data_IF_480234653873
#
_entry.id   IF_480234653873
#
_cell.length_a   1.000
_cell.length_b   1.000
_cell.length_c   1.000
_cell.angle_alpha   90.00
_cell.angle_beta   90.00
_cell.angle_gamma   90.00
#
_symmetry.space_group_name_H-M   'P 1'
#
loop_
_entity.id
_entity.type
_entity.pdbx_description
1 polymer ?
#
# COMPACT_ATOMS: atom_id res chain seq x y z
N UNK A 1 3.33 6.03 37.08
CA UNK A 1 2.37 5.75 36.04
C UNK A 1 3.21 5.60 35.14
N UNK A 2 2.12 4.35 35.04
CA UNK A 2 2.71 3.19 33.91
C UNK A 2 2.27 3.29 33.05
N UNK A 3 3.55 2.91 31.86
CA UNK A 3 3.47 3.09 30.56
C UNK A 3 2.54 1.75 29.65
N UNK A 4 1.49 2.37 28.97
CA UNK A 4 0.51 1.37 28.49
C UNK A 4 1.54 0.03 28.35
N UNK A 5 0.44 -1.19 28.54
CA UNK A 5 0.91 -2.51 28.08
C UNK A 5 1.41 -2.32 26.38
N UNK A 6 0.85 -1.64 25.47
CA UNK A 6 1.23 -1.44 24.34
C UNK A 6 2.35 -0.74 23.74
N UNK A 7 2.47 0.39 24.58
CA UNK A 7 3.52 0.50 24.41
C UNK A 7 5.08 0.05 24.88
N UNK A 8 4.73 -0.73 26.00
CA UNK A 8 5.77 -2.15 26.17
C UNK A 8 5.69 -3.10 25.35
N UNK A 9 5.06 -2.94 24.86
CA UNK A 9 5.01 -3.79 23.54
C UNK A 9 5.64 -3.63 22.17
N UNK A 10 5.57 -2.09 21.94
CA UNK A 10 6.09 -2.05 20.68
C UNK A 10 7.29 -1.18 21.05
N UNK A 11 8.02 -1.25 22.59
CA UNK A 11 9.10 -0.76 23.07
C UNK A 11 9.83 -2.21 23.25
N UNK A 12 9.41 -3.36 23.62
CA UNK A 12 10.02 -4.79 23.62
C UNK A 12 10.74 -5.33 22.14
N UNK A 13 9.88 -4.56 21.01
CA UNK A 13 10.21 -5.21 19.75
C UNK A 13 11.27 -4.61 19.18
N UNK A 14 12.23 -3.75 19.99
CA UNK A 14 12.90 -2.56 19.67
C UNK A 14 14.72 -3.19 20.08
N UNK A 15 14.41 -4.56 20.40
CA UNK A 15 15.51 -5.36 20.64
C UNK A 15 16.54 -5.66 19.33
N UNK A 16 17.78 -4.94 19.13
CA UNK A 16 18.07 -4.84 17.58
C UNK A 16 18.32 -6.36 17.14
N UNK A 17 17.42 -6.41 15.85
CA UNK A 17 17.53 -7.96 14.89
C UNK A 17 18.06 -6.55 14.00
N UNK A 18 19.36 -7.48 13.74
CA UNK A 18 20.19 -7.19 12.32
C UNK A 18 19.28 -7.07 11.14
N UNK A 19 19.96 -6.88 9.82
CA UNK A 19 18.96 -7.18 8.20
C UNK A 19 18.66 -8.52 8.38
N UNK A 20 17.72 -8.91 7.98
CA UNK A 20 17.27 -10.23 8.28
C UNK A 20 17.90 -11.50 6.87
N UNK A 21 18.61 -10.46 6.32
CA UNK A 21 19.42 -11.04 4.73
C UNK A 21 20.64 -10.85 4.78
N UNK A 22 21.59 -10.90 6.26
CA UNK A 22 22.60 -10.17 6.09
C UNK A 22 23.72 -11.90 5.94
N UNK A 23 22.99 -12.87 5.70
CA UNK A 23 23.78 -13.93 5.27
C UNK A 23 23.95 -14.22 3.88
N UNK A 24 23.16 -13.49 2.99
CA UNK A 24 23.11 -13.23 1.65
C UNK A 24 24.46 -11.71 1.20
N UNK A 25 24.99 -12.54 0.10
CA UNK A 25 26.39 -11.32 -0.23
C UNK A 25 25.44 -9.80 -0.91
N UNK A 26 26.25 -8.77 -0.75
CA UNK A 26 25.42 -7.80 -1.23
C UNK A 26 24.45 -7.87 -3.15
N UNK A 27 25.00 -8.55 -3.21
CA UNK A 27 24.51 -8.94 -5.06
C UNK A 27 23.15 -9.35 -4.96
N UNK A 28 22.91 -10.40 -4.00
CA UNK A 28 22.11 -11.75 -3.84
C UNK A 28 21.06 -10.91 -3.38
N UNK A 29 21.56 -9.96 -2.11
CA UNK A 29 20.93 -8.55 -1.24
C UNK A 29 19.94 -7.81 -2.55
N UNK A 30 20.46 -7.22 -3.15
CA UNK A 30 19.96 -6.50 -4.24
C UNK A 30 19.24 -6.95 -5.44
N UNK A 31 19.78 -8.49 -5.94
CA UNK A 31 18.64 -9.05 -6.51
C UNK A 31 17.30 -9.51 -6.11
N UNK A 32 17.77 -10.23 -4.80
CA UNK A 32 16.36 -10.45 -3.92
C UNK A 32 15.46 -9.52 -3.48
N UNK A 33 15.78 -7.83 -3.52
CA UNK A 33 14.75 -7.03 -3.23
C UNK A 33 14.04 -6.56 -4.45
N UNK A 34 15.21 -6.55 -5.78
CA UNK A 34 14.62 -6.10 -7.06
C UNK A 34 13.26 -7.51 -7.23
N UNK A 35 13.61 -8.51 -7.02
CA UNK A 35 12.59 -9.89 -7.31
C UNK A 35 11.33 -9.78 -6.73
N UNK A 36 11.32 -9.33 -5.21
CA UNK A 36 10.43 -9.12 -4.54
C UNK A 36 9.07 -8.56 -5.36
N UNK A 37 9.24 -7.82 -6.86
CA UNK A 37 8.35 -7.12 -7.27
C UNK A 37 7.76 -8.27 -8.40
N UNK A 38 8.29 -9.48 -7.99
CA UNK A 38 7.44 -10.38 -9.33
C UNK A 38 6.65 -11.63 -8.32
N UNK A 39 6.48 -10.94 -6.83
CA UNK A 39 5.36 -11.75 -6.30
C UNK A 39 4.59 -10.80 -6.44
N UNK A 40 2.73 -11.98 -6.18
CA UNK A 40 1.56 -11.68 -6.38
C UNK A 40 0.77 -11.25 -5.03
N UNK A 41 0.20 -10.94 -5.00
CA UNK A 41 -0.71 -10.35 -3.70
C UNK A 41 -0.67 -11.42 -2.65
N UNK A 42 -1.18 -12.77 -3.23
CA UNK A 42 -1.61 -13.85 -2.73
C UNK A 42 -0.03 -14.35 -1.56
N UNK A 43 0.84 -14.57 -2.17
CA UNK A 43 2.83 -14.77 -1.34
C UNK A 43 3.05 -13.72 -1.00
N UNK A 44 2.49 -12.03 -1.54
CA UNK A 44 3.12 -11.28 0.10
C UNK A 44 2.13 -11.05 0.97
N UNK A 45 0.34 -11.47 0.80
CA UNK A 45 -0.01 -10.98 1.99
C UNK A 45 0.16 -12.60 3.12
N UNK A 46 0.67 -13.86 2.47
CA UNK A 46 0.83 -14.91 3.39
C UNK A 46 2.26 -15.13 3.89
N UNK A 47 2.97 -14.18 3.76
CA UNK A 47 4.27 -13.80 3.80
C UNK A 47 4.50 -12.89 5.49
N UNK A 48 3.57 -11.46 4.70
CA UNK A 48 3.16 -10.36 6.02
C UNK A 48 2.48 -11.48 6.84
N UNK A 49 1.19 -12.30 6.79
CA UNK A 49 0.44 -12.56 7.74
C UNK A 49 1.73 -13.35 8.85
N UNK A 50 2.55 -14.40 7.99
CA UNK A 50 3.05 -15.16 8.96
C UNK A 50 3.89 -14.05 10.06
N UNK A 51 4.84 -13.31 9.75
CA UNK A 51 5.36 -12.16 10.38
C UNK A 51 4.42 -10.97 10.63
N UNK A 52 3.70 -10.82 11.20
CA UNK A 52 2.56 -9.73 11.15
C UNK A 52 2.93 -8.27 10.85
N UNK A 53 3.27 -8.58 9.43
CA UNK A 53 3.46 -7.23 8.94
C UNK A 53 1.88 -6.60 8.51
N UNK A 54 1.81 -5.73 8.58
CA UNK A 54 0.17 -4.98 8.48
C UNK A 54 0.25 -4.85 7.26
N UNK A 55 -1.32 -5.56 6.87
CA UNK A 55 -1.82 -5.48 5.58
C UNK A 55 -2.74 -4.54 5.17
N UNK A 56 -3.54 -3.97 6.05
CA UNK A 56 -4.78 -3.03 6.17
C UNK A 56 -4.27 -1.93 6.23
N UNK A 57 -4.95 -0.85 5.46
CA UNK A 57 -4.73 0.58 6.17
C UNK A 57 -5.63 1.18 7.51
N UNK A 58 -5.02 1.57 8.29
CA UNK A 58 -5.43 1.62 9.93
C UNK A 58 -6.61 3.08 9.53
N UNK A 59 -7.17 3.77 10.62
CA UNK A 59 -7.90 4.71 10.34
C UNK A 59 -7.82 4.99 11.93
N UNK A 60 -8.00 6.84 12.06
CA UNK A 60 -8.04 6.67 13.40
C UNK A 60 -9.32 8.04 14.02
N UNK A 61 -10.31 6.84 14.17
CA UNK A 61 -11.72 7.70 14.04
C UNK A 61 -11.86 8.51 15.72
N UNK A 62 -11.08 8.34 16.32
CA UNK A 62 -10.97 9.12 17.41
C UNK A 62 -9.62 9.48 17.58
N UNK A 63 -9.26 10.54 18.21
CA UNK A 63 -7.93 11.13 18.41
C UNK A 63 -6.95 9.75 19.17
N UNK A 64 -6.32 9.07 18.74
CA UNK A 64 -5.24 8.23 19.38
C UNK A 64 -6.20 6.56 19.06
N UNK A 65 -6.92 6.68 19.01
CA UNK A 65 -7.83 5.16 18.07
C UNK A 65 -7.48 4.91 17.34
N UNK A 66 -6.81 3.97 17.03
CA UNK A 66 -6.89 3.65 15.17
C UNK A 66 -7.70 1.93 15.33
N UNK A 67 -8.17 1.98 14.58
CA UNK A 67 -8.75 0.77 14.15
C UNK A 67 -8.61 0.32 12.77
N UNK A 68 -8.43 -0.90 12.34
CA UNK A 68 -8.11 -1.45 11.05
C UNK A 68 -9.16 -1.20 10.48
N UNK A 69 -8.94 -1.13 8.81
CA UNK A 69 -10.20 -0.62 8.11
C UNK A 69 -9.75 -2.17 7.09
N UNK A 70 -11.30 -2.12 6.24
CA UNK A 70 -11.22 -3.33 5.11
C UNK A 70 -10.29 -2.95 4.26
N UNK A 71 -10.07 -1.88 3.77
CA UNK A 71 -8.96 -1.48 2.83
C UNK A 71 -7.47 -1.85 2.65
N UNK A 72 -7.27 -2.20 2.04
CA UNK A 72 -5.70 -3.05 2.02
C UNK A 72 -4.63 -1.97 1.26
N UNK A 73 -3.55 -2.20 1.64
CA UNK A 73 -2.35 -1.21 1.24
C UNK A 73 -2.40 -1.77 0.10
N UNK A 74 -2.03 -1.30 -1.15
CA UNK A 74 -1.60 -1.37 -2.23
C UNK A 74 -0.02 -2.26 -2.46
N UNK A 75 -0.20 -2.55 -3.46
CA UNK A 75 1.03 -4.13 -3.56
C UNK A 75 2.55 -3.48 -3.23
N UNK A 76 3.18 -1.91 -4.19
CA UNK A 76 4.20 -1.22 -3.69
C UNK A 76 4.54 -1.22 -1.97
N UNK A 77 3.25 -0.20 -1.63
CA UNK A 77 3.21 -0.13 -0.32
C UNK A 77 3.48 -1.26 0.44
N UNK A 78 2.82 -2.31 0.56
CA UNK A 78 3.27 -3.47 1.31
C UNK A 78 4.42 -4.19 1.06
N UNK A 79 5.25 -4.15 -0.21
CA UNK A 79 6.44 -4.70 -0.86
C UNK A 79 7.52 -3.63 -0.07
N UNK A 80 7.43 -2.39 0.09
CA UNK A 80 8.46 -1.74 0.45
C UNK A 80 8.61 -1.78 2.50
N UNK A 81 7.44 -2.29 2.67
CA UNK A 81 6.78 -2.64 4.07
C UNK A 81 8.22 -3.95 4.13
N UNK A 82 7.94 -4.94 3.46
CA UNK A 82 8.73 -6.11 3.45
C UNK A 82 10.08 -5.99 3.56
N UNK A 83 10.48 -5.24 2.54
CA UNK A 83 12.10 -4.66 2.21
C UNK A 83 12.59 -3.93 3.60
N UNK A 84 11.61 -2.94 4.04
CA UNK A 84 12.43 -2.41 5.31
C UNK A 84 12.50 -3.77 6.83
N UNK A 85 11.26 -4.65 6.71
CA UNK A 85 11.43 -5.80 7.44
C UNK A 85 12.65 -6.44 7.08
N UNK A 86 12.85 -6.94 6.02
CA UNK A 86 14.01 -7.61 5.70
C UNK A 86 15.78 -6.87 5.82
N UNK A 87 15.51 -5.61 5.72
CA UNK A 87 16.79 -5.03 6.01
C UNK A 87 17.37 -4.61 7.25
N UNK A 88 16.04 -4.33 7.98
CA UNK A 88 16.18 -3.87 9.42
C UNK A 88 15.81 -4.81 10.55
N UNK A 89 15.14 -6.05 10.37
CA UNK A 89 14.55 -6.69 11.03
C UNK A 89 13.06 -6.25 12.08
N UNK A 90 12.85 -4.74 11.43
CA UNK A 90 11.79 -4.11 12.33
C UNK A 90 10.31 -4.39 11.56
N UNK A 91 9.01 -4.67 12.40
CA UNK A 91 8.27 -4.72 11.70
C UNK A 91 7.59 -3.08 11.52
N UNK A 92 7.37 -2.51 10.01
CA UNK A 92 6.79 -1.06 9.57
C UNK A 92 5.24 -1.42 10.66
N UNK A 93 4.83 -0.22 11.04
CA UNK A 93 3.50 0.08 11.43
C UNK A 93 2.83 0.47 9.69
N UNK A 94 0.97 -0.40 10.25
CA UNK A 94 0.20 -0.09 9.04
C UNK A 94 0.13 1.80 8.34
N UNK A 95 -0.05 2.10 7.33
CA UNK A 95 -0.27 3.29 6.80
C UNK A 95 -1.67 3.61 7.51
N UNK A 96 -1.59 4.96 8.10
CA UNK A 96 -2.40 5.35 9.03
C UNK A 96 -3.33 6.79 8.02
N UNK A 97 -4.61 6.62 8.29
CA UNK A 97 -5.77 7.87 7.85
C UNK A 97 -5.60 8.67 9.17
N UNK A 98 -5.63 9.48 9.50
CA UNK A 98 -5.65 10.70 10.44
C UNK A 98 -6.74 11.01 10.53
N UNK A 99 -7.30 11.65 11.93
CA UNK A 99 -9.00 11.70 12.05
C UNK A 99 -9.52 12.88 11.47
N UNK A 100 -8.33 13.81 10.73
CA UNK A 100 -9.01 15.05 10.46
C UNK A 100 -9.45 14.24 8.91
N UNK A 101 -8.99 13.70 8.18
CA UNK A 101 -9.72 13.07 7.18
C UNK A 101 -10.83 12.28 6.69
N UNK A 102 -11.21 12.18 7.96
CA UNK A 102 -11.90 10.88 8.12
C UNK A 102 -13.59 11.48 8.12
N UNK A 103 -14.75 10.59 7.44
CA UNK A 103 -16.12 11.70 6.96
C UNK A 103 -16.33 11.24 8.45
N UNK A 104 -16.92 12.40 9.51
CA UNK A 104 -17.66 12.32 10.39
C UNK A 104 -19.14 11.77 10.26
N UNK A 105 -19.76 12.12 9.38
CA UNK A 105 -21.26 12.35 8.65
C UNK A 105 -21.22 12.49 6.92
N UNK A 106 -22.00 11.71 6.28
CA UNK A 106 -22.32 12.21 4.84
C UNK A 106 -23.21 13.25 4.86
N UNK A 107 -22.78 14.28 4.13
CA UNK A 107 -23.39 15.88 3.98
C UNK A 107 -24.60 15.19 2.99
N UNK A 108 -25.67 15.91 3.31
CA UNK A 108 -26.71 16.05 2.47
C UNK A 108 -26.86 16.22 0.94
N UNK A 109 -25.62 17.30 0.82
CA UNK A 109 -25.59 17.53 -0.69
C UNK A 109 -23.80 17.10 -0.99
N UNK A 110 -23.42 16.56 -1.83
CA UNK A 110 -21.73 16.60 -2.39
C UNK A 110 -21.93 17.06 -4.12
N UNK A 111 -20.30 17.94 -4.12
CA UNK A 111 -20.13 18.86 -4.42
C UNK A 111 -18.76 19.05 -5.28
N UNK A 112 -18.33 19.78 -6.10
CA UNK A 112 -17.01 19.85 -5.89
C UNK A 112 -15.99 20.52 -5.45
N UNK A 113 -17.01 21.32 -4.21
CA UNK A 113 -16.30 22.00 -3.30
C UNK A 113 -16.31 21.07 -1.98
N UNK A 114 -17.11 20.03 -1.66
CA UNK A 114 -17.06 18.67 -0.84
C UNK A 114 -15.77 18.38 -0.88
N UNK A 115 -14.88 18.23 0.63
CA UNK A 115 -13.84 17.86 1.04
C UNK A 115 -13.80 16.42 0.48
N UNK A 116 -12.93 15.46 0.01
CA UNK A 116 -12.37 14.22 -0.14
C UNK A 116 -11.71 13.49 1.37
N UNK A 117 -13.05 13.51 1.78
CA UNK A 117 -12.54 12.52 3.29
C UNK A 117 -12.81 10.86 2.98
N UNK A 118 -11.82 10.06 3.71
CA UNK A 118 -12.51 8.84 3.70
C UNK A 118 -13.53 8.51 4.31
N UNK A 119 -14.20 7.59 3.55
CA UNK A 119 -15.66 7.35 3.62
C UNK A 119 -16.75 7.99 3.36
N UNK A 120 -16.74 9.47 2.41
CA UNK A 120 -17.39 9.75 1.41
C UNK A 120 -17.06 8.78 0.28
N UNK A 121 -15.77 8.32 -0.29
CA UNK A 121 -15.21 7.80 -1.36
C UNK A 121 -15.45 6.68 -1.08
N UNK A 122 -17.10 6.22 -1.33
CA UNK A 122 -16.96 4.07 -1.28
C UNK A 122 -17.35 4.40 -3.05
N UNK A 123 -16.72 2.86 -2.75
CA UNK A 123 -17.51 2.58 -4.00
C UNK A 123 -18.99 3.02 -5.09
N UNK A 124 -18.90 3.20 -6.34
CA UNK A 124 -20.14 3.11 -6.95
C UNK A 124 -21.32 4.22 -6.04
N UNK A 125 -20.94 5.07 -5.01
CA UNK A 125 -21.50 6.32 -4.47
C UNK A 125 -21.97 6.77 -5.53
N UNK A 126 -23.61 6.68 -6.14
CA UNK A 126 -23.87 7.41 -7.12
C UNK A 126 -24.07 9.09 -7.22
N UNK A 127 -23.46 9.90 -6.08
CA UNK A 127 -23.67 10.85 -5.65
C UNK A 127 -22.25 11.73 -5.88
N UNK A 128 -21.61 10.72 -5.92
CA UNK A 128 -19.62 11.01 -5.87
C UNK A 128 -19.47 10.90 -7.22
N UNK A 129 -20.03 9.77 -7.73
CA UNK A 129 -19.47 9.27 -9.11
C UNK A 129 -20.07 10.60 -10.48
N UNK A 130 -21.21 11.13 -10.16
CA UNK A 130 -22.05 12.15 -11.14
C UNK A 130 -20.69 13.51 -10.51
N UNK A 131 -20.77 13.90 -9.14
CA UNK A 131 -20.11 15.41 -9.40
C UNK A 131 -18.68 14.98 -9.70
N UNK A 132 -18.07 13.71 -9.67
CA UNK A 132 -16.67 14.02 -10.21
C UNK A 132 -17.09 13.44 -11.57
N UNK A 133 -17.72 12.75 -12.45
CA UNK A 133 -18.18 13.04 -13.86
C UNK A 133 -18.05 14.52 -14.51
N UNK A 134 -19.12 14.93 -14.34
CA UNK A 134 -19.73 16.75 -14.40
C UNK A 134 -18.50 17.33 -14.53
N UNK A 135 -17.36 17.18 -13.47
CA UNK A 135 -15.77 18.17 -13.04
C UNK A 135 -14.99 17.57 -14.42
N UNK A 136 -14.88 16.31 -14.60
CA UNK A 136 -14.18 15.78 -15.63
C UNK A 136 -14.88 15.85 -16.93
N UNK A 137 -15.91 16.24 -17.66
CA UNK A 137 -16.24 16.62 -18.77
C UNK A 137 -16.82 14.91 -19.14
N UNK A 138 -17.34 13.82 -18.24
CA UNK A 138 -17.78 12.61 -18.46
C UNK A 138 -16.89 11.67 -18.57
N UNK A 139 -15.18 12.36 -18.03
CA UNK A 139 -14.40 11.50 -18.47
C UNK A 139 -13.75 10.41 -16.67
N UNK A 140 -14.04 10.70 -16.13
CA UNK A 140 -14.17 9.90 -14.65
C UNK A 140 -14.31 8.47 -14.41
N UNK A 141 -13.75 7.85 -14.20
CA UNK A 141 -14.12 6.22 -13.93
C UNK A 141 -13.41 5.40 -12.62
N UNK A 142 -14.28 5.65 -12.29
CA UNK A 142 -13.38 4.85 -10.95
C UNK A 142 -13.19 3.43 -11.02
N UNK A 143 -11.62 3.39 -10.40
CA UNK A 143 -10.27 2.14 -10.91
C UNK A 143 -9.06 2.57 -10.26
N UNK A 144 -8.48 1.70 -10.56
CA UNK A 144 -7.36 1.46 -9.59
C UNK A 144 -6.63 2.77 -9.46
N UNK A 145 -6.09 3.81 -10.10
CA UNK A 145 -5.76 5.02 -10.46
C UNK A 145 -6.17 5.96 -9.16
N UNK A 146 -8.08 6.21 -9.59
CA UNK A 146 -8.99 6.95 -8.18
C UNK A 146 -8.29 6.21 -6.95
N UNK A 147 -8.51 4.99 -6.67
CA UNK A 147 -8.22 4.35 -5.56
C UNK A 147 -6.46 4.76 -4.95
N UNK A 148 -6.11 5.10 -5.84
CA UNK A 148 -4.19 4.99 -5.65
C UNK A 148 -4.12 6.25 -5.29
N UNK A 149 -4.65 7.26 -5.71
CA UNK A 149 -4.66 8.90 -5.42
C UNK A 149 -5.81 9.24 -4.57
N UNK A 150 -6.63 8.76 -4.44
CA UNK A 150 -7.64 8.83 -2.71
C UNK A 150 -6.81 8.11 -1.76
N UNK A 151 -6.43 7.40 -1.83
CA UNK A 151 -5.91 6.53 -0.55
C UNK A 151 -4.56 7.50 0.26
N UNK A 152 -3.79 7.82 -1.02
CA UNK A 152 -2.40 8.43 -1.14
C UNK A 152 -2.83 10.10 0.04
N UNK A 153 -3.62 10.64 -0.59
CA UNK A 153 -4.00 11.68 -0.59
C UNK A 153 -4.49 11.76 0.91
N UNK A 154 -5.09 10.56 1.54
CA UNK A 154 -5.90 10.31 3.03
C UNK A 154 -4.64 10.11 4.08
N UNK A 155 -3.64 9.38 3.63
CA UNK A 155 -2.36 9.13 4.68
C UNK A 155 -1.44 10.23 4.09
N UNK A 156 -1.52 10.87 3.43
CA UNK A 156 -0.61 12.04 3.68
C UNK A 156 -1.76 12.89 4.59
N UNK A 157 -2.64 12.95 4.85
CA UNK A 157 -3.17 14.17 5.35
C UNK A 157 -3.56 15.36 4.71
N UNK A 158 -3.27 15.44 3.11
CA UNK A 158 -3.39 16.31 2.21
C UNK A 158 -4.90 16.34 1.86
N UNK A 159 -5.62 17.95 2.79
CA UNK A 159 -6.71 18.59 2.48
C UNK A 159 -7.27 18.93 0.61
N UNK A 160 -8.03 17.61 0.28
CA UNK A 160 -8.35 18.10 -1.30
C UNK A 160 -10.07 18.26 -1.40
N UNK A 161 -10.13 18.89 -2.16
CA UNK A 161 -12.02 18.72 -2.79
C UNK A 161 -12.11 18.11 -3.85
N UNK A 162 -13.18 17.04 -4.20
CA UNK A 162 -13.48 16.61 -5.34
C UNK A 162 -13.36 17.14 -6.45
N UNK A 163 -13.40 18.50 -6.43
CA UNK A 163 -13.15 19.41 -7.91
C UNK A 163 -11.44 19.32 -8.09
N UNK A 164 -11.10 19.59 -6.77
CA UNK A 164 -9.16 19.53 -7.04
C UNK A 164 -8.77 18.12 -7.47
N UNK A 165 -9.36 17.07 -6.94
CA UNK A 165 -9.29 15.65 -6.86
C UNK A 165 -9.70 15.53 -8.58
N UNK A 166 -10.35 15.45 -9.38
CA UNK A 166 -10.86 15.18 -10.50
C UNK A 166 -10.19 15.74 -11.56
N UNK A 167 -9.46 17.21 -11.17
CA UNK A 167 -8.44 17.78 -11.99
C UNK A 167 -7.02 17.12 -11.87
N UNK A 168 -6.91 16.72 -10.66
CA UNK A 168 -5.66 15.61 -10.37
C UNK A 168 -5.71 14.46 -10.92
N UNK A 169 -6.59 13.85 -11.13
CA UNK A 169 -6.94 12.42 -12.35
C UNK A 169 -6.91 12.02 -13.07
N UNK A 170 -7.53 13.49 -13.69
CA UNK A 170 -7.34 14.04 -15.30
C UNK A 170 -5.85 13.69 -16.06
N UNK A 171 -4.93 14.87 -15.26
CA UNK A 171 -3.16 15.02 -15.30
C UNK A 171 -2.72 14.09 -15.11
N UNK A 172 -3.17 12.69 -14.00
CA UNK A 172 -2.19 11.43 -13.36
C UNK A 172 -2.71 10.68 -14.94
N UNK A 173 -4.00 10.80 -15.59
CA UNK A 173 -4.68 9.59 -16.35
C UNK A 173 -3.99 10.09 -17.94
N UNK A 174 -3.48 11.44 -18.02
CA UNK A 174 -2.93 11.67 -18.96
C UNK A 174 -1.26 11.28 -19.16
N UNK A 175 -0.70 11.19 -17.70
CA UNK A 175 0.73 11.58 -17.79
C UNK A 175 1.17 9.21 -18.18
N UNK A 176 1.98 9.64 -18.95
CA UNK A 176 2.56 8.47 -19.07
C UNK A 176 3.56 8.10 -18.37
N UNK A 177 4.58 8.59 -17.58
CA UNK A 177 5.33 8.74 -16.97
C UNK A 177 5.82 8.53 -15.96
N UNK A 178 4.24 7.40 -15.06
CA UNK A 178 4.62 6.89 -13.62
C UNK A 178 5.29 5.37 -14.16
N UNK A 179 6.59 4.99 -13.57
CA UNK A 179 7.01 3.80 -13.63
C UNK A 179 6.50 3.06 -12.12
N UNK A 180 5.78 1.92 -12.52
CA UNK A 180 5.33 0.87 -10.99
C UNK A 180 6.31 -0.31 -11.12
N UNK A 181 6.85 0.04 -10.19
CA UNK A 181 8.13 -1.42 -10.25
C UNK A 181 7.76 -2.00 -9.88
N UNK A 182 6.30 -2.41 -8.93
CA UNK A 182 5.74 -3.42 -8.45
C UNK A 182 4.84 -4.03 -9.86
N UNK A 183 5.00 -3.26 -11.26
CA UNK A 183 4.59 -4.18 -12.23
C UNK A 183 5.85 -4.83 -13.26
N UNK A 184 6.70 -5.06 -12.48
CA UNK A 184 8.12 -5.45 -12.99
C UNK A 184 7.65 -6.10 -14.34
N UNK A 185 6.95 -7.35 -14.36
CA UNK A 185 6.47 -7.87 -15.55
C UNK A 185 5.73 -7.69 -16.43
N UNK A 186 5.66 -6.14 -16.57
CA UNK A 186 4.36 -5.66 -17.60
C UNK A 186 5.55 -4.35 -17.96
N UNK A 187 6.63 -4.07 -17.17
CA UNK A 187 7.54 -3.23 -17.82
C UNK A 187 9.10 -3.81 -18.31
N UNK A 188 8.94 -5.30 -18.12
CA UNK A 188 9.99 -6.27 -19.24
C UNK A 188 9.25 -6.46 -19.82
N UNK A 189 7.58 -7.07 -20.02
CA UNK A 189 7.08 -7.17 -21.18
C UNK A 189 7.30 -6.18 -22.52
N UNK A 190 6.47 -4.79 -21.66
CA UNK A 190 6.77 -3.82 -22.70
C UNK A 190 8.32 -3.16 -22.73
N UNK A 191 9.33 -4.12 -22.50
CA UNK A 191 10.99 -3.86 -22.89
C UNK A 191 11.66 -4.70 -23.53
N UNK A 192 10.90 -5.95 -24.05
CA UNK A 192 10.68 -6.88 -24.96
C UNK A 192 12.06 -8.09 -23.87
N UNK A 193 12.35 -7.65 -22.63
CA UNK A 193 13.26 -8.41 -21.80
C UNK A 193 12.97 -9.59 -21.49
N UNK A 194 11.26 -9.43 -21.45
CA UNK A 194 10.61 -11.11 -21.27
C UNK A 194 10.28 -11.86 -22.21
N UNK A 195 11.15 -13.03 -23.00
CA UNK A 195 10.95 -13.86 -23.46
C UNK A 195 9.31 -14.37 -23.67
N UNK A 196 8.55 -15.13 -24.58
CA UNK A 196 7.84 -15.35 -24.99
C UNK A 196 7.20 -16.50 -23.69
N UNK A 197 7.65 -17.14 -22.87
CA UNK A 197 7.61 -17.57 -21.59
C UNK A 197 7.87 -16.86 -20.18
N UNK A 198 7.55 -15.75 -20.39
CA UNK A 198 7.24 -14.56 -19.07
C UNK A 198 6.69 -15.39 -17.90
N UNK A 199 5.80 -15.85 -18.03
CA UNK A 199 5.30 -16.75 -16.73
C UNK A 199 6.13 -17.52 -16.40
N UNK A 200 6.53 -18.12 -16.75
CA UNK A 200 7.85 -18.66 -16.03
C UNK A 200 8.95 -18.46 -15.30
N UNK A 201 8.92 -17.08 -15.80
CA UNK A 201 10.67 -16.61 -15.47
C UNK A 201 10.06 -15.81 -13.80
N UNK A 202 8.32 -15.35 -14.36
CA UNK A 202 7.76 -14.80 -12.67
C UNK A 202 7.90 -15.90 -12.01
N UNK A 203 7.27 -17.34 -12.19
CA UNK A 203 7.11 -18.01 -11.73
C UNK A 203 8.54 -19.03 -10.97
N UNK A 204 9.83 -18.76 -12.08
CA UNK A 204 11.15 -18.91 -11.23
C UNK A 204 11.21 -17.57 -9.95
N UNK A 205 11.62 -16.56 -10.57
CA UNK A 205 11.85 -15.73 -9.71
C UNK A 205 11.07 -15.27 -8.41
N UNK A 206 9.69 -15.85 -8.12
CA UNK A 206 8.82 -15.35 -7.00
C UNK A 206 9.31 -16.66 -6.22
N UNK A 207 9.71 -17.93 -6.75
CA UNK A 207 10.31 -19.42 -6.31
C UNK A 207 11.35 -19.17 -5.26
N UNK A 208 12.19 -18.29 -5.92
CA UNK A 208 13.21 -18.32 -5.73
C UNK A 208 12.94 -17.33 -4.12
N UNK A 209 12.39 -16.13 -4.70
CA UNK A 209 12.15 -15.17 -3.51
C UNK A 209 11.61 -15.94 -2.25
N UNK A 210 10.21 -16.34 -2.50
CA UNK A 210 10.00 -17.09 -1.48
C UNK A 210 10.73 -18.19 -0.69
N UNK A 211 11.10 -19.03 -1.34
CA UNK A 211 12.63 -19.68 -0.70
C UNK A 211 13.36 -18.93 0.04
N UNK A 212 14.00 -17.88 -0.41
CA UNK A 212 14.85 -17.06 0.63
C UNK A 212 13.43 -16.62 2.04
N UNK A 213 12.36 -15.67 1.50
CA UNK A 213 11.52 -15.28 2.48
C UNK A 213 11.37 -16.31 3.51
N UNK A 214 11.09 -17.77 3.46
CA UNK A 214 10.73 -19.11 3.98
C UNK A 214 11.46 -19.13 4.90
N UNK A 215 13.02 -19.12 4.72
CA UNK A 215 14.09 -19.13 5.91
C UNK A 215 13.95 -18.17 7.11
N UNK A 216 13.20 -17.05 6.78
CA UNK A 216 13.45 -16.20 8.05
C UNK A 216 12.26 -16.74 9.19
N UNK A 217 12.99 -16.37 10.62
CA UNK A 217 11.76 -17.39 11.67
C UNK A 217 10.57 -16.42 11.52
N UNK A 218 9.47 -17.23 11.89
CA UNK A 218 8.77 -16.57 12.35
C UNK A 218 8.58 -15.98 14.11
N UNK A 219 8.27 -14.97 14.12
CA UNK A 219 8.17 -14.13 15.15
C UNK A 219 7.16 -15.00 16.66
N UNK A 220 8.04 -15.50 17.59
CA UNK A 220 7.19 -16.69 18.64
C UNK A 220 6.15 -15.36 18.98
N UNK A 221 5.06 -15.56 18.98
CA UNK A 221 3.76 -14.80 20.07
C UNK A 221 3.85 -15.34 21.22
N UNK A 222 4.30 -14.52 22.42
CA UNK A 222 4.39 -14.60 23.68
C UNK A 222 3.22 -14.15 24.54
#
# INVERSE_FOLDING_TARGET
MDLDPMLRFLKQQGSALGSLISHLTQSQQKELLADLNYLNMQEIKRFCRLHDLPLNIHAEYKKGVLKKTSELDRKGVVLDRVRTYLKSGKVPGPSVIANKMIAQKVPAKIDGKTPLLFGLYKNREAKVLKVLQEITGGKFRFGALAQELSREIWIQGKKMSFAAFGKLWLKETASTDKVHPEWAFLTDLSAGTAGKDWKALRQKKAKAVMAELNKIPVPTKY
#
